data_IF_799508531212
#
_entry.id   IF_799508531212
#
_cell.length_a   1.000
_cell.length_b   1.000
_cell.length_c   1.000
_cell.angle_alpha   90.00
_cell.angle_beta   90.00
_cell.angle_gamma   90.00
#
_symmetry.space_group_name_H-M   'P 1'
#
loop_
_entity.id
_entity.type
_entity.pdbx_description
1 polymer ?
#
# COMPACT_ATOMS: atom_id res chain seq x y z
N UNK A 1 -8.91 24.48 10.70
CA UNK A 1 -9.41 23.30 11.54
C UNK A 1 -9.04 21.75 10.29
N UNK A 2 -7.86 21.12 11.12
CA UNK A 2 -7.26 20.14 10.59
C UNK A 2 -8.08 18.69 10.09
N UNK A 3 -8.30 18.31 9.11
CA UNK A 3 -9.07 17.80 8.06
C UNK A 3 -8.78 16.32 9.04
N UNK A 4 -10.09 15.77 9.59
CA UNK A 4 -10.05 14.12 9.67
C UNK A 4 -9.19 13.25 9.48
N UNK A 5 -7.72 12.28 9.35
CA UNK A 5 -7.56 11.34 8.96
C UNK A 5 -8.69 9.80 9.01
N UNK A 6 -8.25 9.01 7.76
CA UNK A 6 -8.74 8.05 7.97
C UNK A 6 -7.86 7.29 8.91
N UNK A 7 -7.64 5.74 9.52
CA UNK A 7 -6.49 5.32 9.95
C UNK A 7 -6.94 3.90 9.63
N UNK A 8 -5.83 3.53 8.81
CA UNK A 8 -5.39 2.61 8.03
C UNK A 8 -4.37 1.44 8.88
N UNK A 9 -4.47 -0.27 8.74
CA UNK A 9 -3.75 -0.80 8.87
C UNK A 9 -3.58 -2.21 8.11
N UNK A 10 -2.12 -1.99 7.71
CA UNK A 10 -1.42 -3.13 6.99
C UNK A 10 -0.94 -4.67 7.85
N UNK A 11 -1.71 -5.07 7.83
CA UNK A 11 -1.92 -6.41 8.96
C UNK A 11 -1.47 -7.40 8.76
N UNK A 12 -0.53 -7.81 7.57
CA UNK A 12 0.01 -9.09 7.14
C UNK A 12 1.38 -8.94 6.60
N UNK A 13 0.89 -8.08 5.60
CA UNK A 13 2.39 -7.94 4.28
C UNK A 13 3.03 -8.89 3.80
N UNK A 14 4.06 -8.79 3.07
CA UNK A 14 4.83 -9.63 1.99
C UNK A 14 6.33 -10.14 2.81
N UNK A 15 6.92 -8.66 3.28
CA UNK A 15 8.05 -8.73 3.58
C UNK A 15 8.92 -9.65 5.18
N UNK A 16 7.78 -9.81 6.05
CA UNK A 16 8.28 -10.36 6.97
C UNK A 16 7.41 -11.83 7.15
N UNK A 17 8.23 -12.43 6.18
CA UNK A 17 7.44 -14.00 6.14
C UNK A 17 8.90 -14.76 6.28
N UNK A 18 8.93 -15.92 7.34
CA UNK A 18 9.82 -17.29 7.52
C UNK A 18 10.76 -17.42 6.42
N UNK A 19 11.10 -17.36 5.24
CA UNK A 19 11.96 -18.46 4.46
C UNK A 19 12.74 -16.60 3.43
N UNK A 20 11.88 -15.42 3.80
CA UNK A 20 12.26 -14.45 3.41
C UNK A 20 13.97 -13.38 4.12
N UNK A 21 13.94 -13.84 5.02
CA UNK A 21 14.74 -13.59 6.26
C UNK A 21 15.83 -14.36 6.28
N UNK A 22 17.41 -13.88 5.95
CA UNK A 22 18.53 -15.29 6.54
C UNK A 22 18.83 -14.74 7.75
N UNK A 23 19.35 -15.38 8.68
CA UNK A 23 19.27 -15.16 10.21
C UNK A 23 20.49 -14.52 10.30
N UNK A 24 20.49 -13.44 11.47
CA UNK A 24 21.24 -12.30 11.83
C UNK A 24 21.74 -12.28 12.25
N UNK A 25 21.56 -13.60 13.46
CA UNK A 25 22.38 -14.02 14.73
C UNK A 25 21.76 -12.85 15.98
N UNK A 26 20.95 -11.54 15.53
CA UNK A 26 20.27 -10.92 16.56
C UNK A 26 18.98 -11.55 16.95
N UNK A 27 18.83 -12.42 18.15
CA UNK A 27 17.64 -12.84 18.15
C UNK A 27 16.04 -11.89 17.88
N UNK A 28 16.08 -10.72 18.22
CA UNK A 28 15.01 -9.97 17.89
C UNK A 28 14.61 -9.02 16.80
N UNK A 29 15.63 -9.09 15.98
CA UNK A 29 15.78 -8.90 14.39
C UNK A 29 14.97 -9.68 13.56
N UNK A 30 15.47 -10.97 14.00
CA UNK A 30 15.26 -12.72 13.49
C UNK A 30 13.86 -12.98 13.69
N UNK A 31 13.49 -12.63 14.58
CA UNK A 31 12.03 -12.68 15.44
C UNK A 31 10.86 -11.85 14.22
N UNK A 32 11.67 -10.20 14.40
CA UNK A 32 10.36 -9.56 13.74
C UNK A 32 10.44 -9.88 12.21
N UNK A 33 11.99 -10.15 11.69
CA UNK A 33 11.78 -10.27 10.03
C UNK A 33 11.36 -11.77 9.29
N UNK A 34 10.94 -12.87 10.76
CA UNK A 34 10.05 -14.19 10.35
C UNK A 34 8.77 -14.03 10.50
N UNK A 35 8.53 -12.50 10.86
CA UNK A 35 6.80 -12.19 11.06
C UNK A 35 6.04 -13.28 12.14
N UNK A 36 6.91 -13.34 13.19
CA UNK A 36 6.82 -14.68 13.72
C UNK A 36 5.30 -14.20 14.85
N UNK A 37 5.02 -12.58 15.00
CA UNK A 37 4.00 -11.97 15.56
C UNK A 37 2.55 -11.70 15.24
N UNK A 38 2.98 -12.12 13.18
CA UNK A 38 2.04 -12.29 12.32
C UNK A 38 1.16 -13.10 11.78
N UNK A 39 -0.31 -12.61 12.39
CA UNK A 39 -1.32 -13.99 12.22
C UNK A 39 -1.77 -14.48 10.80
N UNK A 40 -2.17 -15.29 10.62
CA UNK A 40 -1.96 -16.29 9.17
C UNK A 40 -3.61 -16.62 9.12
N UNK A 41 -3.67 -16.86 10.40
CA UNK A 41 -5.24 -17.77 10.70
C UNK A 41 -6.43 -16.99 10.27
N UNK A 42 -7.59 -17.29 10.07
CA UNK A 42 -9.13 -16.75 9.45
C UNK A 42 -9.52 -16.31 10.41
N UNK A 43 -9.27 -17.18 11.79
CA UNK A 43 -10.48 -16.45 12.74
C UNK A 43 -9.74 -15.40 13.47
N UNK A 44 -8.17 -15.31 13.63
CA UNK A 44 -7.19 -14.18 14.68
C UNK A 44 -7.29 -12.95 13.59
N UNK A 45 -7.12 -13.02 12.28
CA UNK A 45 -7.16 -11.99 11.35
C UNK A 45 -8.20 -11.12 11.41
N UNK A 46 -10.00 -12.04 11.72
CA UNK A 46 -10.99 -11.21 11.84
C UNK A 46 -11.49 -10.91 13.10
N UNK A 47 -11.02 -11.70 14.63
CA UNK A 47 -10.63 -11.11 15.21
C UNK A 47 -9.96 -9.84 15.65
N UNK A 48 -9.00 -9.40 15.26
CA UNK A 48 -7.80 -8.51 15.13
C UNK A 48 -8.87 -7.37 14.43
N UNK A 49 -9.35 -7.63 13.08
CA UNK A 49 -9.93 -6.74 12.18
C UNK A 49 -10.94 -5.96 12.92
N UNK A 50 -11.97 -6.68 14.04
CA UNK A 50 -13.01 -6.38 14.77
C UNK A 50 -12.29 -5.25 16.01
N UNK A 51 -11.41 -5.61 16.17
CA UNK A 51 -10.83 -4.78 17.49
C UNK A 51 -10.17 -3.41 17.12
N UNK A 52 -9.37 -3.68 15.79
CA UNK A 52 -8.74 -2.56 14.76
C UNK A 52 -10.25 -1.36 14.25
N UNK A 53 -11.16 -2.10 14.41
CA UNK A 53 -12.73 -1.63 13.93
C UNK A 53 -13.02 -0.57 15.35
N UNK A 54 -13.17 -1.34 16.20
CA UNK A 54 -13.79 -0.75 17.16
C UNK A 54 -13.02 0.29 17.96
N UNK A 55 -11.59 1.00 17.47
CA UNK A 55 -10.14 1.56 17.87
C UNK A 55 -10.87 2.84 16.58
N UNK A 56 -11.39 2.52 15.61
CA UNK A 56 -11.38 3.72 14.94
C UNK A 56 -10.58 3.29 13.28
N UNK A 57 -9.98 2.34 13.18
CA UNK A 57 -9.71 2.03 11.84
C UNK A 57 -10.80 1.79 11.23
N UNK A 58 -10.66 2.04 9.82
CA UNK A 58 -11.52 2.28 8.30
C UNK A 58 -10.91 1.59 7.41
N UNK A 59 -9.76 1.59 7.30
CA UNK A 59 -8.61 1.47 6.00
C UNK A 59 -7.90 -0.44 6.67
N UNK A 60 -8.43 -1.66 6.14
CA UNK A 60 -7.85 -2.47 6.39
C UNK A 60 -6.70 -3.51 5.27
N UNK A 61 -5.80 -3.11 5.05
CA UNK A 61 -4.59 -4.15 3.85
C UNK A 61 -3.97 -5.43 4.03
N UNK A 62 -4.57 -6.25 3.58
CA UNK A 62 -4.04 -7.49 3.55
C UNK A 62 -3.52 -8.46 2.59
N UNK A 63 -2.59 -9.32 3.34
CA UNK A 63 -1.80 -10.27 2.34
C UNK A 63 -2.27 -11.65 2.40
N UNK A 64 -2.71 -11.99 2.02
CA UNK A 64 -3.19 -13.84 2.18
C UNK A 64 -1.57 -14.36 2.37
N UNK A 65 -1.53 -15.30 3.79
CA UNK A 65 -1.04 -16.13 3.83
C UNK A 65 -1.12 -17.40 4.22
N UNK A 66 -0.24 -18.42 4.19
CA UNK A 66 -0.62 -19.95 4.40
C UNK A 66 -0.34 -20.48 5.58
N UNK A 67 -1.32 -20.82 6.36
CA UNK A 67 -1.83 -20.91 7.72
C UNK A 67 -0.18 -21.54 8.08
N UNK A 68 -0.72 -22.92 7.35
CA UNK A 68 0.92 -24.02 8.09
C UNK A 68 2.07 -23.67 8.23
N UNK A 69 2.49 -22.30 6.94
CA UNK A 69 3.95 -22.45 6.45
C UNK A 69 4.05 -20.80 7.07
N UNK A 70 3.35 -20.02 7.22
CA UNK A 70 2.82 -18.47 7.64
C UNK A 70 3.63 -17.70 6.34
N UNK A 71 4.23 -18.29 4.84
CA UNK A 71 4.43 -17.76 4.03
C UNK A 71 3.37 -17.07 3.52
N UNK A 72 3.68 -15.93 2.65
CA UNK A 72 2.84 -14.98 1.80
C UNK A 72 2.37 -15.73 0.54
N UNK A 73 0.82 -16.27 0.69
CA UNK A 73 0.26 -17.26 -0.37
C UNK A 73 -0.47 -16.38 -1.73
N UNK A 74 -0.60 -16.44 -2.49
CA UNK A 74 -1.96 -15.92 -3.91
C UNK A 74 -3.14 -16.65 -4.08
N UNK A 75 -3.10 -16.98 -3.18
CA UNK A 75 -4.45 -17.87 -3.01
C UNK A 75 -5.74 -17.10 -2.53
N UNK A 76 -6.59 -17.20 -3.67
CA UNK A 76 -7.73 -16.43 -3.62
C UNK A 76 -8.93 -17.26 -2.66
N UNK A 77 -8.61 -17.90 -2.06
CA UNK A 77 -9.34 -18.87 -1.52
C UNK A 77 -9.38 -18.60 0.26
N UNK A 78 -7.95 -18.21 0.42
CA UNK A 78 -7.70 -17.39 1.55
C UNK A 78 -8.03 -15.62 1.65
N UNK A 79 -8.15 -15.08 0.75
CA UNK A 79 -8.15 -13.62 0.79
C UNK A 79 -9.78 -13.39 0.50
N UNK A 80 -10.23 -14.49 0.06
CA UNK A 80 -12.18 -14.39 -0.09
C UNK A 80 -12.65 -14.82 1.40
N UNK A 81 -11.88 -16.00 2.05
CA UNK A 81 -12.25 -15.85 3.30
C UNK A 81 -11.99 -15.08 4.19
N UNK A 82 -10.96 -14.59 4.22
CA UNK A 82 -10.95 -13.48 5.41
C UNK A 82 -11.81 -12.24 5.19
N UNK A 83 -12.00 -11.86 4.07
CA UNK A 83 -12.50 -10.54 3.04
C UNK A 83 -14.26 -10.68 3.72
N UNK A 84 -14.23 -11.88 3.28
CA UNK A 84 -15.85 -12.33 3.41
C UNK A 84 -16.41 -12.31 4.98
N UNK A 85 -15.69 -12.62 5.95
CA UNK A 85 -15.82 -12.80 7.56
C UNK A 85 -15.92 -11.01 8.07
N UNK A 86 -14.82 -10.28 7.54
CA UNK A 86 -14.44 -8.75 7.69
C UNK A 86 -15.88 -7.96 7.26
N UNK A 87 -16.35 -7.95 5.63
CA UNK A 87 -17.40 -7.55 5.67
C UNK A 87 -18.55 -8.06 6.48
N UNK A 88 -18.95 -9.56 6.76
CA UNK A 88 -20.22 -9.20 7.31
C UNK A 88 -19.90 -9.04 9.07
N UNK A 89 -19.30 -8.93 9.85
CA UNK A 89 -18.87 -8.74 10.74
C UNK A 89 -18.52 -6.69 11.27
N UNK A 90 -17.87 -6.58 9.87
CA UNK A 90 -17.68 -5.06 10.37
C UNK A 90 -17.76 -4.49 9.35
N UNK A 91 -18.86 -3.90 8.31
CA UNK A 91 -19.07 -3.63 7.32
C UNK A 91 -19.01 -2.14 6.87
N UNK A 92 -18.18 -1.48 7.71
CA UNK A 92 -17.73 -0.16 7.72
C UNK A 92 -16.23 -0.28 6.95
N UNK A 93 -15.76 -1.05 7.15
CA UNK A 93 -14.55 -1.36 6.83
C UNK A 93 -14.21 -1.35 5.19
N UNK A 94 -12.90 -0.59 5.29
CA UNK A 94 -12.11 -0.51 3.55
C UNK A 94 -11.60 -1.70 3.66
N UNK A 95 -11.23 -2.75 2.29
CA UNK A 95 -10.48 -3.89 2.70
C UNK A 95 -10.00 -3.73 1.07
N UNK A 96 -8.48 -3.55 1.35
CA UNK A 96 -7.46 -3.99 0.12
C UNK A 96 -6.86 -4.71 0.60
N UNK A 97 -6.03 -5.41 -0.73
CA UNK A 97 -5.38 -6.47 -1.11
C UNK A 97 -4.41 -6.28 -1.64
N UNK A 98 -2.89 -6.55 -0.83
CA UNK A 98 -1.72 -6.74 -1.49
C UNK A 98 -1.51 -7.87 -2.38
N UNK A 99 -0.64 -7.55 -3.85
CA UNK A 99 -0.54 -8.52 -4.50
C UNK A 99 1.41 -8.33 -4.80
N UNK A 100 2.05 -8.48 -3.36
CA UNK A 100 3.41 -8.33 -4.18
C UNK A 100 3.66 -9.74 -4.66
N UNK A 101 5.17 -9.81 -5.13
CA UNK A 101 5.83 -11.03 -6.07
C UNK A 101 6.76 -11.69 -5.11
N UNK A 102 6.70 -10.94 -3.34
CA UNK A 102 7.71 -11.28 -2.99
C UNK A 102 7.73 -12.68 -1.97
N UNK A 103 8.49 -13.65 -1.37
CA UNK A 103 8.47 -15.02 -1.17
C UNK A 103 8.16 -15.97 -2.11
N UNK A 104 8.65 -16.77 -1.26
CA UNK A 104 9.23 -18.14 -1.87
C UNK A 104 7.82 -19.00 -2.29
N UNK A 105 6.67 -19.12 -1.64
CA UNK A 105 5.35 -19.56 -2.31
C UNK A 105 4.57 -19.07 -3.51
N UNK A 106 4.96 -18.04 -3.57
CA UNK A 106 4.26 -17.33 -4.65
C UNK A 106 5.38 -17.19 -5.75
N UNK A 107 6.65 -17.00 -5.47
CA UNK A 107 7.46 -17.25 -6.83
C UNK A 107 7.04 -18.38 -7.31
N UNK A 108 6.65 -19.54 -6.43
CA UNK A 108 6.39 -20.97 -6.79
C UNK A 108 5.36 -20.77 -7.47
N UNK A 109 4.26 -20.59 -7.15
CA UNK A 109 2.77 -20.02 -8.11
C UNK A 109 2.77 -19.60 -8.86
N UNK A 110 3.69 -18.50 -9.57
CA UNK A 110 4.16 -17.76 -10.29
C UNK A 110 4.83 -18.53 -11.63
N UNK A 111 5.42 -19.52 -10.81
CA UNK A 111 6.58 -20.31 -11.83
C UNK A 111 5.61 -21.32 -12.48
N UNK A 112 4.48 -21.77 -11.61
CA UNK A 112 3.24 -22.72 -12.16
C UNK A 112 2.34 -22.25 -12.65
N UNK A 113 1.84 -21.21 -12.59
CA UNK A 113 0.54 -20.64 -12.95
C UNK A 113 0.98 -19.54 -13.92
N UNK A 114 1.99 -18.97 -13.85
CA UNK A 114 2.32 -17.04 -14.47
C UNK A 114 1.98 -16.33 -13.78
N UNK A 115 2.63 -14.79 -14.20
CA UNK A 115 2.46 -14.19 -13.62
C UNK A 115 1.34 -13.30 -13.24
N UNK A 116 0.20 -13.94 -13.78
CA UNK A 116 -1.54 -13.81 -13.69
C UNK A 116 -1.54 -13.90 -12.39
N UNK A 117 -1.05 -15.19 -11.78
CA UNK A 117 -1.54 -15.69 -10.03
C UNK A 117 -1.84 -14.86 -9.08
N UNK A 118 -0.45 -13.92 -9.33
CA UNK A 118 -0.05 -13.30 -8.12
C UNK A 118 -1.06 -12.09 -7.67
N UNK A 119 -1.54 -11.64 -8.93
CA UNK A 119 -2.73 -10.46 -8.51
C UNK A 119 -4.03 -10.63 -8.84
N UNK A 120 -4.19 -11.94 -9.06
CA UNK A 120 -5.58 -12.50 -9.77
C UNK A 120 -6.73 -12.22 -8.63
N UNK A 121 -6.66 -11.48 -7.45
CA UNK A 121 -7.36 -11.54 -6.22
C UNK A 121 -7.70 -10.01 -6.86
N UNK A 122 -7.46 -9.64 -7.91
CA UNK A 122 -7.71 -8.07 -8.38
C UNK A 122 -9.43 -8.42 -9.11
N UNK A 123 -9.90 -9.53 -9.74
CA UNK A 123 -10.73 -10.23 -10.60
C UNK A 123 -11.79 -10.67 -9.59
N UNK A 124 -11.32 -10.82 -7.97
CA UNK A 124 -12.70 -11.34 -7.08
C UNK A 124 -13.66 -9.64 -6.84
N UNK A 125 -14.72 -10.18 -7.19
CA UNK A 125 -15.63 -9.10 -6.94
C UNK A 125 -15.77 -9.22 -5.22
N UNK A 126 -16.41 -7.61 -4.67
CA UNK A 126 -17.11 -7.81 -3.19
C UNK A 126 -17.99 -9.00 -2.52
N UNK A 127 -18.73 -9.29 -3.15
CA UNK A 127 -19.85 -10.44 -2.48
C UNK A 127 -19.02 -11.66 -2.79
N UNK A 128 -18.39 -11.85 -3.37
CA UNK A 128 -17.70 -13.24 -3.69
C UNK A 128 -15.95 -13.39 -2.92
N UNK A 129 -16.06 -12.32 -1.67
CA UNK A 129 -14.60 -12.27 -0.63
C UNK A 129 -13.96 -11.25 -1.61
N UNK A 130 -14.58 -10.36 -2.97
CA UNK A 130 -13.19 -9.94 -2.73
C UNK A 130 -12.31 -8.23 -2.16
N UNK A 131 -11.94 -7.13 -2.79
CA UNK A 131 -12.06 -6.39 -2.25
C UNK A 131 -11.78 -4.93 -2.75
N UNK A 132 -12.45 -3.94 -1.52
CA UNK A 132 -12.20 -2.46 -2.21
C UNK A 132 -11.40 -2.04 -3.37
N UNK A 133 -10.23 -2.72 -2.66
CA UNK A 133 -8.78 -1.81 -3.36
C UNK A 133 -8.34 -3.28 -3.71
N UNK A 134 -7.08 -2.91 -4.83
CA UNK A 134 -6.42 -4.38 -4.77
C UNK A 134 -4.78 -3.34 -5.53
N UNK A 135 -3.39 -3.32 -4.37
CA UNK A 135 -2.39 -3.22 -5.14
C UNK A 135 -2.06 -3.17 -5.86
N UNK A 136 -2.35 -2.88 -7.76
CA UNK A 136 -1.91 -3.14 -8.92
C UNK A 136 -0.74 -3.01 -9.29
N UNK A 137 -0.35 -1.74 -8.95
CA UNK A 137 1.38 -1.34 -8.95
C UNK A 137 2.15 -1.55 -8.05
N UNK A 138 2.88 -3.06 -7.78
CA UNK A 138 4.01 -3.01 -6.97
C UNK A 138 5.56 -3.08 -7.16
N UNK A 139 6.66 -3.33 -6.61
CA UNK A 139 7.90 -3.07 -7.19
C UNK A 139 8.18 -3.64 -8.70
N UNK A 140 7.34 -4.91 -8.84
CA UNK A 140 7.42 -5.66 -10.05
C UNK A 140 7.14 -5.00 -11.76
N UNK A 141 6.24 -4.18 -11.38
CA UNK A 141 5.62 -3.46 -12.30
C UNK A 141 6.34 -2.17 -12.82
N UNK A 142 7.26 -1.61 -11.84
CA UNK A 142 8.47 -0.99 -12.11
C UNK A 142 9.45 -1.47 -13.38
N UNK A 143 9.47 -2.80 -13.82
CA UNK A 143 10.07 -3.21 -14.80
C UNK A 143 9.64 -2.52 -16.21
N UNK A 144 8.45 -2.56 -16.31
CA UNK A 144 7.91 -1.34 -16.97
C UNK A 144 8.78 0.03 -17.46
N UNK A 145 8.88 0.77 -16.57
CA UNK A 145 9.59 1.71 -16.38
C UNK A 145 10.93 1.28 -16.54
N UNK A 146 11.59 0.75 -16.05
CA UNK A 146 13.11 0.04 -16.54
C UNK A 146 13.13 -0.23 -17.81
N UNK A 147 12.19 -0.76 -18.54
CA UNK A 147 12.65 -1.34 -19.97
C UNK A 147 12.30 0.25 -20.49
N UNK A 148 11.72 1.39 -20.05
CA UNK A 148 11.79 2.51 -21.01
C UNK A 148 13.19 3.21 -20.87
N UNK A 149 13.79 3.16 -19.57
CA UNK A 149 14.75 3.86 -18.64
C UNK A 149 15.74 3.29 -19.81
N UNK A 150 16.03 1.98 -19.84
CA UNK A 150 16.91 0.98 -20.57
C UNK A 150 17.14 1.45 -22.18
N UNK A 151 15.69 2.61 -22.79
CA UNK A 151 15.88 3.03 -24.28
C UNK A 151 15.73 4.68 -24.15
N UNK A 152 16.33 5.00 -23.33
CA UNK A 152 17.00 6.52 -23.27
C UNK A 152 15.99 7.58 -22.86
N UNK A 153 14.64 7.02 -22.42
CA UNK A 153 13.36 7.81 -22.46
C UNK A 153 13.75 8.23 -20.50
N UNK A 154 14.04 9.77 -20.54
CA UNK A 154 14.08 10.30 -19.15
C UNK A 154 12.33 9.89 -18.19
N UNK A 155 13.11 9.46 -17.22
CA UNK A 155 11.55 9.19 -16.36
C UNK A 155 11.75 9.91 -14.86
N UNK A 156 12.56 11.21 -15.00
CA UNK A 156 12.85 12.01 -13.75
C UNK A 156 11.02 12.38 -14.01
N UNK A 157 10.82 12.71 -12.67
CA UNK A 157 9.82 13.83 -12.09
C UNK A 157 9.12 14.67 -13.16
N UNK A 158 10.09 15.83 -13.38
CA UNK A 158 9.92 17.02 -14.81
C UNK A 158 9.66 16.04 -15.89
N UNK A 159 10.60 15.08 -16.60
CA UNK A 159 10.19 14.77 -17.78
C UNK A 159 8.98 13.76 -18.24
N UNK A 160 8.53 13.12 -17.00
CA UNK A 160 7.71 12.43 -16.66
C UNK A 160 6.07 13.28 -16.73
N UNK A 161 6.22 14.72 -16.37
CA UNK A 161 5.20 15.54 -16.42
C UNK A 161 5.22 16.12 -17.35
N UNK A 162 5.40 15.76 -18.54
CA UNK A 162 5.48 16.56 -20.13
C UNK A 162 4.92 15.70 -21.18
N UNK A 163 4.27 16.51 -21.96
CA UNK A 163 3.57 15.81 -23.17
C UNK A 163 4.32 14.84 -23.86
N UNK A 164 5.99 15.09 -24.19
CA UNK A 164 7.11 14.04 -24.96
C UNK A 164 6.88 12.83 -24.12
N UNK A 165 6.66 12.57 -22.89
CA UNK A 165 6.61 11.60 -22.14
C UNK A 165 5.44 10.53 -22.24
N UNK A 166 3.86 11.44 -22.38
CA UNK A 166 2.94 11.11 -23.19
C UNK A 166 3.00 10.60 -24.58
N UNK A 167 4.03 11.15 -25.51
CA UNK A 167 4.38 10.26 -26.69
C UNK A 167 4.85 9.18 -26.58
N UNK A 168 5.87 8.69 -26.01
CA UNK A 168 6.52 8.22 -25.73
C UNK A 168 5.84 6.55 -25.20
N UNK A 169 5.21 7.09 -23.75
CA UNK A 169 3.57 6.25 -23.65
C UNK A 169 2.99 5.21 -24.57
N UNK A 170 2.60 6.43 -25.74
CA UNK A 170 1.35 6.11 -26.81
C UNK A 170 2.20 4.94 -27.50
N UNK A 171 3.42 4.90 -27.68
CA UNK A 171 4.17 4.24 -28.76
C UNK A 171 5.01 2.72 -28.13
N UNK A 172 5.26 3.23 -27.14
CA UNK A 172 5.63 1.90 -26.09
C UNK A 172 5.14 0.45 -26.67
N UNK A 173 6.34 -0.01 -26.85
CA UNK A 173 6.18 -1.34 -26.89
C UNK A 173 7.25 -2.48 -26.21
N UNK A 174 6.33 -3.07 -24.97
CA UNK A 174 7.23 -3.66 -24.17
C UNK A 174 8.19 -4.65 -24.33
N UNK A 175 9.38 -4.74 -24.25
CA UNK A 175 10.49 -5.67 -24.23
C UNK A 175 9.76 -6.99 -24.19
N UNK A 176 9.79 -8.31 -24.71
CA UNK A 176 10.01 -9.30 -24.54
C UNK A 176 10.93 -10.67 -23.76
N UNK A 177 12.01 -9.44 -23.64
CA UNK A 177 13.35 -10.23 -22.62
C UNK A 177 12.47 -10.20 -21.42
N UNK A 178 12.70 -11.79 -20.75
CA UNK A 178 13.29 -11.95 -19.41
C UNK A 178 14.09 -11.46 -18.80
N UNK A 179 13.97 -10.16 -17.59
CA UNK A 179 15.45 -9.35 -17.14
C UNK A 179 14.73 -9.98 -15.30
N UNK A 180 16.04 -10.17 -15.31
CA UNK A 180 15.94 -10.45 -13.12
C UNK A 180 15.81 -9.23 -13.22
N UNK A 181 15.23 -8.07 -12.15
CA UNK A 181 15.17 -7.15 -12.10
C UNK A 181 15.21 -7.02 -10.31
N UNK A 182 16.76 -6.57 -9.87
CA UNK A 182 16.98 -6.21 -8.55
C UNK A 182 16.11 -4.76 -8.58
N UNK A 183 15.56 -4.36 -7.32
CA UNK A 183 15.22 -3.44 -7.52
C UNK A 183 16.00 -2.60 -6.05
N UNK A 184 16.58 -1.46 -6.20
CA UNK A 184 16.89 -1.18 -4.66
C UNK A 184 16.45 -0.54 -4.13
N UNK A 185 15.61 -1.21 -3.11
CA UNK A 185 15.08 -1.37 -1.47
C UNK A 185 15.31 -1.81 -0.88
N UNK A 186 14.99 -1.51 0.85
CA UNK A 186 15.21 -2.21 2.17
C UNK A 186 14.62 -3.01 2.52
N UNK A 187 14.96 -4.53 2.58
CA UNK A 187 14.08 -5.35 2.12
C UNK A 187 15.22 -6.48 3.72
N UNK A 188 14.35 -7.31 4.27
CA UNK A 188 14.84 -8.32 4.75
C UNK A 188 15.71 -9.18 3.61
N UNK A 189 16.48 -10.21 3.89
CA UNK A 189 17.54 -10.57 2.99
C UNK A 189 16.99 -11.82 1.93
N UNK A 190 16.80 -11.40 0.92
CA UNK A 190 15.93 -12.21 -0.08
C UNK A 190 14.72 -11.33 -0.63
N UNK A 191 14.22 -10.67 -0.35
CA UNK A 191 12.98 -9.70 0.01
C UNK A 191 13.25 -8.65 -1.38
N UNK A 192 14.41 -8.11 -2.08
CA UNK A 192 14.66 -7.28 -3.00
C UNK A 192 14.22 -8.00 -4.41
N UNK A 193 14.62 -9.62 -4.00
CA UNK A 193 14.74 -9.99 -5.41
C UNK A 193 13.07 -10.18 -5.91
N UNK A 194 12.58 -9.59 -6.70
CA UNK A 194 11.28 -9.86 -7.13
C UNK A 194 10.90 -10.94 -7.85
N UNK A 195 12.31 -11.84 -8.63
CA UNK A 195 12.11 -12.91 -9.81
C UNK A 195 12.67 -12.03 -10.95
N UNK A 196 12.42 -13.36 -11.91
CA UNK A 196 12.74 -12.93 -13.51
C UNK A 196 11.30 -13.30 -14.29
N UNK A 197 11.14 -11.61 -15.19
CA UNK A 197 10.16 -11.62 -16.09
C UNK A 197 10.00 -11.10 -17.27
N UNK A 198 9.51 -10.63 -18.27
CA UNK A 198 9.65 -9.75 -19.01
C UNK A 198 8.84 -8.28 -19.08
N UNK A 199 8.75 -7.07 -19.57
CA UNK A 199 8.15 -5.70 -19.26
C UNK A 199 7.50 -6.20 -19.90
N UNK A 200 6.58 -7.15 -21.01
CA UNK A 200 5.91 -7.25 -21.95
C UNK A 200 4.71 -7.98 -21.00
N UNK A 201 5.20 -9.15 -20.02
CA UNK A 201 4.46 -9.92 -19.32
C UNK A 201 3.49 -9.10 -17.90
N UNK A 202 4.40 -8.27 -17.38
CA UNK A 202 4.10 -7.22 -16.43
C UNK A 202 3.23 -6.64 -17.17
N UNK A 203 3.27 -5.90 -18.07
CA UNK A 203 2.02 -4.50 -18.82
C UNK A 203 1.29 -5.16 -19.14
N UNK A 204 0.85 -6.74 -19.95
CA UNK A 204 -0.40 -7.58 -20.11
C UNK A 204 -0.98 -7.73 -18.24
N UNK A 205 -0.31 -8.32 -18.07
CA UNK A 205 -0.65 -8.53 -16.75
C UNK A 205 -1.76 -7.23 -15.60
N UNK A 206 -0.72 -6.37 -15.51
CA UNK A 206 -1.12 -4.91 -15.16
C UNK A 206 -2.15 -4.43 -15.97
N UNK A 207 -2.62 -4.58 -17.23
CA UNK A 207 -3.78 -4.12 -18.25
C UNK A 207 -5.27 -4.94 -17.43
N UNK A 208 -4.67 -6.51 -17.39
CA UNK A 208 -5.72 -7.51 -17.60
C UNK A 208 -6.13 -7.12 -15.73
N UNK A 209 -5.36 -7.00 -15.03
CA UNK A 209 -5.98 -6.17 -13.75
C UNK A 209 -6.60 -5.14 -13.40
N UNK A 210 -6.12 -3.73 -13.75
CA UNK A 210 -6.69 -2.59 -14.66
C UNK A 210 -8.10 -3.14 -14.97
N UNK A 211 -7.92 -3.45 -16.00
CA UNK A 211 -9.48 -4.06 -17.04
C UNK A 211 -10.74 -4.98 -15.72
N UNK A 212 -9.90 -5.81 -15.25
CA UNK A 212 -10.81 -6.79 -14.11
C UNK A 212 -11.51 -6.12 -12.95
N UNK A 213 -10.52 -5.09 -12.71
CA UNK A 213 -11.32 -4.02 -11.13
C UNK A 213 -12.65 -3.00 -12.33
N UNK A 214 -12.38 -2.55 -13.23
CA UNK A 214 -13.10 -1.57 -14.13
C UNK A 214 -14.65 -2.59 -14.72
N UNK A 215 -14.19 -3.51 -14.89
CA UNK A 215 -15.35 -4.64 -15.15
C UNK A 215 -16.04 -4.75 -13.68
N UNK A 216 -15.79 -4.86 -12.93
CA UNK A 216 -15.89 -5.30 -11.01
C UNK A 216 -16.89 -3.74 -10.76
N UNK A 217 -16.78 -2.95 -11.55
CA UNK A 217 -16.89 -1.29 -10.71
C UNK A 217 -16.43 -0.81 -9.28
N UNK A 218 -15.29 -1.49 -9.65
CA UNK A 218 -13.99 -1.25 -8.14
C UNK A 218 -13.02 -0.61 -8.47
N UNK A 219 -12.30 0.07 -7.80
CA UNK A 219 -11.51 1.25 -7.78
C UNK A 219 -10.15 0.92 -7.90
N UNK A 220 -9.30 1.12 -8.16
CA UNK A 220 -7.13 1.01 -8.41
C UNK A 220 -6.82 1.39 -6.79
N UNK A 221 -5.46 0.92 -6.63
CA UNK A 221 -4.98 1.37 -6.22
C UNK A 221 -3.28 0.79 -6.26
N UNK A 222 -2.57 2.04 -6.07
CA UNK A 222 -0.89 1.83 -6.32
C UNK A 222 -0.48 2.06 -5.14
N UNK A 223 1.27 1.61 -5.40
CA UNK A 223 1.99 1.62 -4.50
C UNK A 223 3.38 2.31 -4.84
N UNK A 224 3.56 3.15 -4.29
CA UNK A 224 4.70 3.89 -4.52
C UNK A 224 5.95 3.72 -3.15
N UNK A 225 7.32 3.03 -4.24
CA UNK A 225 8.02 2.78 -2.89
C UNK A 225 10.06 2.97 -3.66
N UNK A 226 9.81 3.96 -4.75
CA UNK A 226 10.97 4.85 -5.64
C UNK A 226 10.38 5.71 -6.11
N UNK A 227 10.29 7.07 -5.74
CA UNK A 227 9.37 8.15 -5.70
C UNK A 227 9.51 8.41 -7.35
N UNK A 228 10.95 8.88 -8.12
CA UNK A 228 10.50 9.07 -9.56
C UNK A 228 9.98 7.48 -10.43
N UNK A 229 10.55 6.10 -9.93
CA UNK A 229 10.30 5.34 -10.93
C UNK A 229 8.54 4.98 -10.59
N UNK A 230 7.99 4.95 -9.33
CA UNK A 230 6.30 4.72 -8.97
C UNK A 230 5.73 5.80 -9.46
N UNK A 231 6.19 7.07 -9.39
CA UNK A 231 5.04 8.32 -10.20
C UNK A 231 5.33 8.35 -12.20
N UNK A 232 6.67 7.97 -12.33
CA UNK A 232 6.85 8.03 -13.63
C UNK A 232 5.86 6.37 -14.41
N UNK A 233 6.16 5.29 -13.67
CA UNK A 233 4.86 4.05 -13.88
C UNK A 233 3.39 4.73 -13.60
N UNK A 234 3.07 5.26 -12.33
CA UNK A 234 1.44 5.67 -12.33
C UNK A 234 1.20 6.72 -13.63
N UNK A 235 2.16 7.54 -13.92
CA UNK A 235 1.61 8.36 -15.03
C UNK A 235 1.63 7.75 -16.06
N UNK A 236 2.90 6.66 -16.49
CA UNK A 236 2.29 5.91 -17.81
C UNK A 236 1.50 5.06 -17.54
N UNK A 237 0.78 5.15 -16.73
CA UNK A 237 -0.47 3.91 -16.81
C UNK A 237 -1.93 4.68 -16.88
N UNK A 238 -1.86 5.89 -16.29
CA UNK A 238 -2.81 6.93 -16.64
C UNK A 238 -2.82 7.17 -17.55
N UNK A 239 -2.15 7.62 -18.56
CA UNK A 239 -1.87 8.12 -19.78
C UNK A 239 -1.66 6.81 -21.10
N UNK A 240 -1.61 5.78 -20.69
CA UNK A 240 -1.91 4.67 -21.75
C UNK A 240 -2.69 4.28 -22.08
N UNK A 241 -3.20 4.01 -23.41
CA UNK A 241 -4.49 4.39 -24.13
C UNK A 241 -5.04 3.15 -23.51
N UNK A 242 -4.23 1.60 -23.73
CA UNK A 242 -4.60 0.33 -23.21
C UNK A 242 -4.47 0.57 -21.65
N UNK A 243 -4.19 0.80 -20.81
CA UNK A 243 -4.38 0.72 -19.71
C UNK A 243 -5.66 2.06 -18.42
N UNK A 244 -5.09 3.20 -18.97
CA UNK A 244 -6.16 3.86 -18.53
C UNK A 244 -6.47 3.85 -17.26
N UNK A 245 -5.43 3.94 -16.60
CA UNK A 245 -5.54 3.39 -14.71
C UNK A 245 -6.50 4.74 -14.24
N UNK A 246 -7.19 4.63 -13.14
CA UNK A 246 -7.85 6.03 -12.62
C UNK A 246 -8.84 6.40 -13.52
N UNK A 247 -9.26 6.03 -14.31
CA UNK A 247 -10.33 6.64 -15.74
C UNK A 247 -11.68 6.42 -14.90
N UNK A 248 -11.85 5.75 -14.16
CA UNK A 248 -13.51 6.17 -13.21
C UNK A 248 -13.25 7.27 -12.67
N UNK A 249 -12.35 8.27 -12.35
CA UNK A 249 -12.37 9.62 -11.78
C UNK A 249 -11.90 9.23 -10.63
N UNK A 250 -11.43 8.30 -10.09
CA UNK A 250 -10.73 7.72 -8.77
C UNK A 250 -9.64 7.27 -8.87
N UNK A 251 -8.33 7.85 -8.36
CA UNK A 251 -6.80 7.33 -8.16
C UNK A 251 -6.63 6.71 -6.60
N UNK A 252 -6.26 6.19 -6.12
CA UNK A 252 -6.03 5.53 -4.55
C UNK A 252 -4.14 5.34 -4.81
N UNK A 253 -3.64 6.35 -4.05
CA UNK A 253 -2.10 6.46 -4.03
C UNK A 253 -1.65 6.27 -3.02
N UNK A 254 -0.71 4.99 -2.54
CA UNK A 254 -0.14 4.78 -1.22
C UNK A 254 1.41 5.12 -1.21
N UNK A 255 1.81 5.89 -0.27
CA UNK A 255 3.33 6.36 -0.22
C UNK A 255 3.80 5.84 0.84
N UNK A 256 4.75 5.00 0.60
CA UNK A 256 6.06 3.69 1.30
C UNK A 256 7.26 4.68 1.56
N UNK A 257 6.99 5.71 2.85
CA UNK A 257 8.06 6.19 3.36
C UNK A 257 9.51 5.14 3.45
N UNK A 258 10.80 5.35 3.72
CA UNK A 258 11.86 4.43 3.90
C UNK A 258 11.56 2.95 3.46
N UNK A 259 10.90 2.94 2.17
CA UNK A 259 10.97 1.33 1.11
C UNK A 259 12.05 1.49 0.85
N UNK A 260 12.70 2.15 0.25
CA UNK A 260 13.81 2.76 -0.66
C UNK A 260 14.88 3.43 -0.62
N UNK A 261 16.22 3.63 -1.05
CA UNK A 261 17.11 4.74 -1.12
C UNK A 261 16.53 5.94 -2.05
N UNK A 262 15.54 5.41 -3.01
CA UNK A 262 14.99 5.98 -3.76
C UNK A 262 13.91 6.43 -3.22
N UNK A 263 13.34 5.77 -2.26
CA UNK A 263 12.20 6.86 -1.54
C UNK A 263 12.56 6.47 0.11
N UNK A 264 13.00 7.80 0.76
CA UNK A 264 13.83 7.35 1.97
C UNK A 264 12.35 8.07 2.80
N UNK A 265 13.03 7.28 3.71
CA UNK A 265 11.70 8.38 5.10
C UNK A 265 12.24 9.97 5.04
N UNK A 266 11.53 10.66 5.25
CA UNK A 266 11.51 12.15 5.02
C UNK A 266 12.36 12.55 6.29
N UNK A 267 12.86 13.57 5.92
CA UNK A 267 14.18 14.14 6.62
C UNK A 267 13.20 15.31 7.62
N UNK A 268 12.22 15.63 7.12
CA UNK A 268 11.11 17.10 7.16
C UNK A 268 9.99 17.13 6.73
N UNK A 269 9.43 17.65 7.28
CA UNK A 269 7.93 18.26 7.01
C UNK A 269 7.74 18.27 4.98
N UNK A 270 8.45 19.13 4.97
CA UNK A 270 8.82 19.98 3.66
C UNK A 270 8.63 18.85 2.55
N UNK A 271 9.85 17.68 2.83
CA UNK A 271 10.10 16.79 2.04
C UNK A 271 8.70 15.62 1.81
N UNK A 272 8.51 15.36 3.19
CA UNK A 272 6.74 14.62 3.19
C UNK A 272 6.31 15.26 1.92
N UNK A 273 5.63 16.74 2.35
CA UNK A 273 4.76 17.20 1.48
C UNK A 273 4.61 17.48 -0.06
N UNK A 274 6.21 17.34 -0.31
CA UNK A 274 6.54 17.51 -1.60
C UNK A 274 6.22 15.93 -2.25
N UNK A 275 6.09 14.87 -1.59
CA UNK A 275 5.77 13.73 -1.74
C UNK A 275 4.35 13.56 -2.21
N UNK A 276 3.73 13.63 -1.27
CA UNK A 276 2.38 14.19 -1.07
C UNK A 276 1.09 14.97 -2.29
N UNK A 277 2.20 16.00 -2.84
CA UNK A 277 1.51 16.92 -3.64
C UNK A 277 1.76 16.14 -5.16
N UNK A 278 3.27 15.99 -5.44
CA UNK A 278 3.66 14.65 -6.13
C UNK A 278 2.32 14.13 -6.62
N UNK A 279 1.85 12.84 -5.18
CA UNK A 279 1.09 12.39 -5.87
C UNK A 279 -0.73 12.97 -6.50
N UNK A 280 -0.46 13.86 -5.63
CA UNK A 280 -1.97 14.78 -6.25
C UNK A 280 -1.82 15.36 -7.43
N UNK A 281 -0.70 15.66 -8.24
CA UNK A 281 -0.45 16.02 -9.09
C UNK A 281 -0.98 15.36 -10.55
N UNK A 282 -1.21 13.82 -9.93
CA UNK A 282 -2.27 12.78 -11.53
C UNK A 282 -3.24 12.94 -11.00
N UNK A 283 -3.80 13.94 -10.13
CA UNK A 283 -5.37 14.55 -10.78
C UNK A 283 -5.46 15.01 -11.87
N UNK A 284 -4.67 15.83 -12.33
CA UNK A 284 -4.43 16.01 -13.87
C UNK A 284 -3.73 15.19 -14.86
N UNK A 285 -4.26 15.03 -16.09
CA UNK A 285 -3.65 14.60 -17.59
C UNK A 285 -2.58 15.75 -17.63
N UNK A 286 -1.61 15.18 -18.56
CA UNK A 286 -0.59 16.11 -19.53
C UNK A 286 -1.24 17.44 -19.89
N UNK A 287 -2.28 17.23 -20.15
CA UNK A 287 -2.65 18.47 -20.95
C UNK A 287 -3.13 19.73 -19.60
N UNK A 288 -3.28 19.19 -18.46
CA UNK A 288 -3.55 19.81 -17.43
C UNK A 288 -4.98 20.14 -17.10
N UNK A 289 -6.00 18.87 -17.49
CA UNK A 289 -6.91 19.00 -17.20
C UNK A 289 -7.30 18.07 -15.99
N UNK A 290 -8.25 18.45 -14.78
CA UNK A 290 -8.59 17.63 -13.74
C UNK A 290 -9.47 16.49 -14.29
N UNK A 291 -9.09 15.37 -14.07
CA UNK A 291 -9.79 14.21 -14.86
C UNK A 291 -9.94 13.05 -13.64
N UNK A 292 -9.17 13.23 -12.70
CA UNK A 292 -9.38 12.00 -11.50
C UNK A 292 -8.98 12.85 -10.19
N UNK A 293 -9.68 12.11 -9.15
CA UNK A 293 -9.87 12.51 -7.82
C UNK A 293 -8.42 11.67 -7.29
N UNK A 294 -7.38 11.96 -6.47
CA UNK A 294 -6.56 11.30 -6.01
C UNK A 294 -6.35 10.76 -4.06
N UNK A 295 -6.68 10.10 -3.98
CA UNK A 295 -6.33 10.00 -2.36
C UNK A 295 -4.82 9.40 -2.28
N UNK A 296 -4.63 9.80 -0.90
CA UNK A 296 -3.18 9.73 -0.34
C UNK A 296 -3.18 9.16 0.60
N UNK A 297 -2.86 7.92 0.69
CA UNK A 297 -2.38 6.78 1.74
C UNK A 297 -1.17 7.17 2.10
N UNK A 298 -0.46 7.14 3.30
CA UNK A 298 1.29 7.08 3.59
C UNK A 298 1.47 6.26 4.55
N UNK A 299 2.37 5.32 4.70
CA UNK A 299 3.20 4.60 5.82
C UNK A 299 4.38 4.94 6.02
N UNK A 300 5.03 4.14 6.39
CA UNK A 300 6.68 3.95 7.24
C UNK A 300 6.92 2.59 7.07
N UNK A 301 7.43 2.30 5.88
CA UNK A 301 8.08 1.14 5.60
C UNK A 301 9.82 1.19 5.89
N UNK A 302 9.81 1.64 7.48
CA UNK A 302 11.23 1.53 7.77
C UNK A 302 11.48 0.27 8.47
N UNK A 303 13.08 -0.77 8.14
CA UNK A 303 13.01 -1.94 9.05
C UNK A 303 13.68 -1.38 10.20
N UNK A 304 13.77 -2.62 10.98
CA UNK A 304 14.12 -2.72 12.06
C UNK A 304 15.47 -2.08 12.40
N UNK A 305 16.38 -2.28 11.82
CA UNK A 305 17.43 -2.07 11.89
C UNK A 305 18.15 -0.62 11.42
N UNK A 306 17.17 0.26 10.74
CA UNK A 306 17.18 1.45 10.17
C UNK A 306 16.30 2.69 11.18
N UNK A 307 15.48 2.16 12.11
CA UNK A 307 14.34 2.61 13.33
C UNK A 307 15.05 3.76 13.70
N UNK A 308 16.28 3.84 14.32
CA UNK A 308 16.81 4.56 15.37
C UNK A 308 17.55 5.44 14.55
N UNK A 309 17.99 5.29 13.17
CA UNK A 309 18.83 6.52 12.46
C UNK A 309 17.17 7.79 12.10
N UNK A 310 16.13 6.87 12.33
CA UNK A 310 15.01 8.18 12.41
C UNK A 310 13.99 8.40 13.35
N UNK A 311 15.00 8.62 14.54
CA UNK A 311 14.33 9.22 15.59
C UNK A 311 14.69 10.34 15.59
N UNK A 312 13.77 11.43 15.57
CA UNK A 312 14.24 12.43 16.02
C UNK A 312 12.68 13.18 16.20
N UNK A 313 13.11 14.83 17.27
CA UNK A 313 12.10 15.87 17.60
C UNK A 313 10.83 15.47 17.01
N UNK A 314 9.66 15.80 17.19
CA UNK A 314 8.60 16.21 16.40
C UNK A 314 8.48 17.49 16.40
N UNK A 315 8.01 17.79 14.81
CA UNK A 315 8.03 19.41 14.60
C UNK A 315 6.75 20.22 15.02
N UNK A 316 5.54 19.22 14.95
CA UNK A 316 4.02 19.74 15.35
C UNK A 316 3.31 19.20 17.02
N UNK A 317 2.35 19.61 16.97
CA UNK A 317 1.38 18.94 18.17
C UNK A 317 2.18 19.28 19.57
N UNK A 318 1.30 19.04 20.79
CA UNK A 318 1.12 19.46 21.85
C UNK A 318 2.74 18.39 22.26
N UNK A 319 3.07 17.69 21.73
CA UNK A 319 4.68 16.74 22.07
C UNK A 319 5.80 17.21 21.24
N UNK A 320 5.56 18.30 20.09
CA UNK A 320 6.76 18.66 19.94
C UNK A 320 8.03 18.88 20.71
N UNK A 321 9.07 18.84 19.92
CA UNK A 321 10.25 18.53 20.46
C UNK A 321 10.67 16.88 21.44
N UNK A 322 9.95 16.59 21.83
CA UNK A 322 9.81 15.37 22.10
C UNK A 322 10.48 14.19 21.09
N UNK A 323 10.98 13.33 21.26
CA UNK A 323 11.67 12.25 20.45
C UNK A 323 10.52 11.16 20.27
N UNK A 324 10.44 11.01 18.85
CA UNK A 324 9.71 9.59 17.98
C UNK A 324 10.41 9.26 17.05
N UNK A 325 9.56 7.94 16.72
CA UNK A 325 10.09 7.04 15.67
C UNK A 325 9.80 7.51 14.53
N UNK A 326 9.94 7.10 13.78
CA UNK A 326 9.18 6.74 12.66
C UNK A 326 7.74 7.02 12.12
N UNK A 327 7.09 5.77 12.70
CA UNK A 327 5.42 6.04 12.60
C UNK A 327 5.23 7.14 13.34
N UNK A 328 5.62 7.80 14.29
CA UNK A 328 4.92 8.41 15.24
C UNK A 328 4.69 10.11 14.05
N UNK A 329 6.36 10.24 13.87
CA UNK A 329 6.61 11.48 12.87
C UNK A 329 5.61 10.82 11.80
N UNK A 330 5.48 10.46 11.09
CA UNK A 330 4.50 10.10 10.07
C UNK A 330 3.45 11.13 10.18
N UNK A 331 3.37 9.80 11.45
CA UNK A 331 1.42 9.95 11.90
C UNK A 331 1.22 11.87 12.13
N UNK A 332 2.30 12.37 12.91
CA UNK A 332 2.62 13.70 13.29
C UNK A 332 1.98 14.71 11.50
N UNK A 333 2.79 14.25 10.96
CA UNK A 333 3.19 15.25 9.29
C UNK A 333 1.46 14.72 8.77
N UNK A 334 1.07 13.82 8.72
CA UNK A 334 -0.21 13.43 8.36
C UNK A 334 -1.19 14.24 8.87
N UNK A 335 -1.38 14.31 9.68
CA UNK A 335 -2.14 15.47 10.71
C UNK A 335 -2.37 16.67 10.52
N UNK A 336 -1.69 17.03 9.76
CA UNK A 336 -1.23 18.59 9.53
C UNK A 336 -2.17 18.94 8.40
N UNK A 337 -2.82 20.44 8.64
CA UNK A 337 -4.32 20.59 7.97
C UNK A 337 -3.52 20.73 6.31
N UNK A 338 -2.76 20.68 6.04
CA UNK A 338 -1.68 21.26 4.56
C UNK A 338 -1.29 20.07 3.96
N UNK A 339 -1.22 18.78 4.76
CA UNK A 339 -0.88 17.68 4.43
C UNK A 339 -1.47 16.94 3.48
N UNK A 340 -2.47 17.09 2.95
CA UNK A 340 -3.10 16.29 2.08
C UNK A 340 -3.60 15.46 2.45
N UNK A 341 -3.04 14.40 3.14
CA UNK A 341 -3.48 12.96 3.23
C UNK A 341 -4.78 12.77 3.58
N UNK A 342 -4.98 11.50 3.09
CA UNK A 342 -6.56 10.98 3.40
C UNK A 342 -6.52 9.69 4.38
N UNK A 343 -5.38 8.87 4.59
CA UNK A 343 -5.32 7.65 5.43
C UNK A 343 -3.83 8.02 5.84
N UNK A 344 -3.53 7.52 7.26
CA UNK A 344 -2.73 7.27 7.66
C UNK A 344 -2.58 5.94 8.23
N UNK A 345 -1.24 4.94 7.31
CA UNK A 345 -1.39 3.37 7.64
C UNK A 345 -0.35 3.35 8.40
N UNK A 346 -0.71 2.43 9.63
CA UNK A 346 0.40 1.59 10.66
C UNK A 346 0.09 0.62 9.95
N UNK A 347 1.02 -0.51 10.51
CA UNK A 347 0.66 -2.17 10.70
C UNK A 347 2.09 -2.98 10.22
N UNK A 348 1.94 -4.12 10.99
CA UNK A 348 3.13 -5.46 11.22
C UNK A 348 3.49 -5.37 9.58
N UNK A 349 2.82 -4.88 8.45
CA UNK A 349 3.91 -5.28 7.28
C UNK A 349 4.86 -3.97 7.09
N UNK A 350 4.73 -3.23 7.66
CA UNK A 350 5.36 -1.88 7.45
C UNK A 350 6.55 -2.09 8.80
N UNK A 351 5.83 -1.70 9.77
CA UNK A 351 6.46 -1.54 11.20
C UNK A 351 6.11 -2.90 11.98
N UNK A 352 6.76 -3.50 12.01
CA UNK A 352 6.33 -4.39 12.79
C UNK A 352 6.66 -4.27 14.58
N UNK A 353 7.02 -3.38 15.16
CA UNK A 353 8.02 -2.84 15.71
C UNK A 353 7.42 -1.57 16.73
N UNK A 354 7.65 -1.02 17.78
CA UNK A 354 7.63 0.49 18.16
C UNK A 354 8.88 0.97 18.46
N UNK A 355 9.47 2.30 18.84
CA UNK A 355 10.54 3.02 19.25
C UNK A 355 9.98 3.22 20.69
N UNK A 356 10.74 3.19 21.96
CA UNK A 356 10.44 3.24 22.49
C UNK A 356 11.21 4.98 23.43
N UNK A 357 10.36 5.56 24.22
CA UNK A 357 11.13 7.05 24.60
C UNK A 357 12.59 7.11 24.85
N UNK A 358 13.51 6.05 24.71
CA UNK A 358 14.63 5.87 25.38
C UNK A 358 15.02 4.96 23.91
N UNK A 359 14.43 5.33 23.02
CA UNK A 359 14.85 4.86 21.47
C UNK A 359 14.96 3.01 21.49
N UNK A 360 15.20 2.01 22.44
CA UNK A 360 14.48 0.76 22.54
C UNK A 360 13.57 0.60 21.06
N UNK A 361 14.02 -0.41 20.05
CA UNK A 361 13.19 -0.99 19.52
C UNK A 361 12.55 -2.29 19.84
N UNK A 362 10.90 -2.56 19.96
CA UNK A 362 10.12 -3.00 20.71
C UNK A 362 9.28 -3.83 20.09
N UNK A 363 8.70 -5.09 19.99
CA UNK A 363 7.73 -5.55 19.23
C UNK A 363 6.53 -5.38 20.07
N UNK A 364 5.64 -5.60 18.86
CA UNK A 364 4.35 -5.41 18.93
C UNK A 364 2.97 -5.37 18.04
N UNK A 365 1.75 -5.19 17.65
CA UNK A 365 0.83 -6.34 17.22
C UNK A 365 0.08 -4.68 16.72
N UNK A 366 -0.72 -5.46 15.48
CA UNK A 366 -1.13 -4.09 14.67
C UNK A 366 -2.43 -3.30 15.65
N UNK A 367 -2.72 -3.69 16.94
CA UNK A 367 -3.71 -3.15 17.69
C UNK A 367 -2.70 -2.06 18.95
N UNK A 368 -1.70 -2.07 19.07
CA UNK A 368 -0.61 -1.61 19.93
C UNK A 368 -0.31 -0.14 18.46
N UNK A 369 0.16 -0.62 17.82
CA UNK A 369 0.53 0.42 16.45
C UNK A 369 -0.55 1.40 16.02
N UNK A 370 -2.06 1.06 15.76
CA UNK A 370 -2.98 1.46 16.01
C UNK A 370 -3.61 2.06 16.81
N UNK A 371 -2.94 2.37 18.14
CA UNK A 371 -3.36 2.97 18.97
C UNK A 371 -2.32 4.01 19.64
N UNK A 372 -1.10 3.56 18.92
CA UNK A 372 0.26 4.43 19.08
C UNK A 372 0.16 5.93 17.98
N UNK A 373 -0.64 5.42 16.85
CA UNK A 373 -0.81 6.55 15.25
C UNK A 373 -1.82 6.96 15.82
N UNK A 374 -3.44 6.26 16.51
CA UNK A 374 -4.60 7.33 17.38
C UNK A 374 -3.91 8.34 17.93
N UNK A 375 -3.75 7.93 19.00
CA UNK A 375 -3.07 8.85 20.00
C UNK A 375 -1.88 9.93 19.11
N UNK A 376 -1.10 9.95 18.61
CA UNK A 376 -0.27 10.61 17.88
C UNK A 376 -1.11 11.77 17.31
N UNK A 377 -2.07 11.23 16.27
CA UNK A 377 -3.26 12.25 15.95
C UNK A 377 -3.93 13.06 16.41
N UNK A 378 -4.24 12.75 17.58
CA UNK A 378 -5.27 13.36 18.54
C UNK A 378 -4.00 14.53 19.45
N UNK A 379 -2.77 13.96 19.56
CA UNK A 379 -2.15 14.96 20.20
C UNK A 379 -1.26 16.00 18.88
N UNK A 380 -2.07 16.32 17.99
CA UNK A 380 -1.76 17.43 17.06
C UNK A 380 -2.79 17.64 17.04
N UNK A 381 -3.89 17.55 17.29
CA UNK A 381 -5.48 18.61 17.19
C UNK A 381 -6.00 17.57 15.97
N UNK A 382 -6.12 16.97 15.71
CA UNK A 382 -6.62 16.02 14.51
C UNK A 382 -7.55 15.12 15.19
N UNK A 383 -8.68 14.63 14.31
CA UNK A 383 -9.66 13.78 14.31
C UNK A 383 -9.22 12.34 13.49
N UNK A 384 -9.90 11.53 14.71
CA UNK A 384 -10.08 9.54 13.26
C UNK A 384 -11.63 10.13 12.56
N UNK A 385 -11.64 9.71 11.11
CA UNK A 385 -12.97 9.77 10.32
C UNK A 385 -13.36 8.51 10.65
N UNK A 386 -14.50 8.31 11.32
CA UNK A 386 -15.05 6.93 11.25
C UNK A 386 -16.34 6.84 11.09
N UNK A 387 -17.17 8.10 10.43
CA UNK A 387 -18.35 7.85 9.73
C UNK A 387 -18.13 7.11 8.38
N UNK A 388 -19.18 6.23 8.33
CA UNK A 388 -19.13 5.13 6.98
C UNK A 388 -19.53 6.06 5.63
N UNK A 389 -20.31 7.26 5.99
CA UNK A 389 -20.20 7.49 4.17
C UNK A 389 -19.51 8.81 4.33
N UNK A 390 -18.72 9.27 4.81
CA UNK A 390 -17.85 9.95 4.43
C UNK A 390 -16.34 9.52 4.34
N UNK A 391 -16.33 8.18 4.74
CA UNK A 391 -15.25 7.47 4.63
C UNK A 391 -15.40 7.29 3.19
N UNK A 392 -16.35 6.40 2.49
CA UNK A 392 -16.61 5.98 1.56
C UNK A 392 -16.58 7.04 0.69
N UNK A 393 -17.08 7.96 0.55
CA UNK A 393 -17.11 9.91 -0.02
C UNK A 393 -15.73 10.43 -0.02
N UNK A 394 -14.65 10.00 0.93
CA UNK A 394 -13.74 10.19 0.65
C UNK A 394 -12.86 9.25 -0.15
N UNK A 395 -13.24 8.27 0.05
CA UNK A 395 -12.12 6.98 -0.91
C UNK A 395 -12.93 6.78 -2.00
N UNK A 396 -13.45 7.37 -2.85
CA UNK A 396 -14.21 7.61 -4.04
C UNK A 396 -15.32 6.46 -4.25
N UNK A 397 -16.16 5.77 -3.18
CA UNK A 397 -17.01 5.14 -3.24
C UNK A 397 -18.19 5.64 -2.75
N UNK A 398 -18.80 6.83 -2.42
CA UNK A 398 -19.79 7.71 -1.91
C UNK A 398 -21.12 7.14 -2.94
N UNK A 399 -21.00 7.20 -4.37
CA UNK A 399 -22.30 6.51 -5.53
C UNK A 399 -22.06 5.11 -5.59
N UNK A 400 -20.12 4.85 -5.62
CA UNK A 400 -20.29 3.31 -6.04
C UNK A 400 -20.54 2.27 -5.33
N UNK A 401 -20.52 2.64 -4.18
CA UNK A 401 -21.22 1.69 -2.94
C UNK A 401 -22.43 1.14 -3.36
N UNK A 402 -23.41 1.61 -3.60
CA UNK A 402 -25.13 1.17 -4.06
C UNK A 402 -24.83 0.13 -4.97
N UNK A 403 -23.75 0.22 -6.00
CA UNK A 403 -23.71 -0.85 -7.21
C UNK A 403 -22.73 -1.75 -6.49
N UNK A 404 -21.68 -1.84 -5.54
CA UNK A 404 -20.78 -3.12 -5.41
C UNK A 404 -21.22 -3.59 -4.08
N UNK A 405 -21.43 -2.87 -2.94
CA UNK A 405 -21.56 -3.27 -1.87
C UNK A 405 -23.47 -4.04 -1.56
N UNK A 406 -23.55 -4.77 -0.84
CA UNK A 406 -25.01 -5.62 -0.61
C UNK A 406 -25.76 -4.46 0.41
N UNK A 407 -26.86 -4.26 0.19
CA UNK A 407 -27.82 -3.22 1.33
C UNK A 407 -27.64 -3.34 2.63
N UNK A 408 -27.17 -2.58 3.40
CA UNK A 408 -27.21 -2.63 5.04
C UNK A 408 -28.20 -3.25 5.64
N UNK A 409 -29.48 -3.17 4.49
CA UNK A 409 -30.88 -4.04 5.45
C UNK A 409 -30.70 -5.43 5.60
N UNK A 410 -29.94 -6.01 4.66
CA UNK A 410 -29.90 -7.48 4.54
C UNK A 410 -29.32 -8.70 5.59
N UNK A 411 -28.49 -7.65 7.03
CA UNK A 411 -28.63 -8.11 7.83
C UNK A 411 -28.77 -8.24 9.49
N UNK A 412 -29.81 -7.85 9.21
CA UNK A 412 -30.84 -7.87 10.60
C UNK A 412 -31.90 -8.86 10.53
N UNK A 413 -31.64 -10.05 9.76
CA UNK A 413 -32.57 -11.24 9.60
C UNK A 413 -31.86 -12.54 9.53
N UNK A 414 -30.99 -12.80 10.61
CA UNK A 414 -30.13 -14.30 11.01
C UNK A 414 -30.17 -14.66 12.26
#
# INVERSE_FOLDING_TARGET
MPSDLILGSAVTGAKFTPRNHAMTGNPFIDLVSRGQTIKSDTGQLVAEGAALFDIGVRYYHYHARNPQTQEQSTSNALYAAVSHEIQDRVPGMLISFGASRNGVEVKEAIRRYGEWERISQSALPLHLGGAHFVTGQAAVELQIILDLERRGVDIGIAAASRPEFGRAVRHYVPSKKDNETALDVHSTTGGSSYGSTSPHTQFQVYRRAVDARRRLHLLHEVEWVQLDRSYAMTRFATEHPLIRLGSEGQLNITLLFGFSPRFPFPDSYQEFCRAVSLAKSLEFDLSGKRVRAVTVSVGAAVLPQHATAHIKKLEFGERKGQLAGPLERLACYAAQADSNVDVIRSGMEDTPYIVTPDGEVTLTDNLGLAHQVKAMIDSCGSGVLTDRAAVRSRMGFGELSRLVEPPTTALAAW
#
